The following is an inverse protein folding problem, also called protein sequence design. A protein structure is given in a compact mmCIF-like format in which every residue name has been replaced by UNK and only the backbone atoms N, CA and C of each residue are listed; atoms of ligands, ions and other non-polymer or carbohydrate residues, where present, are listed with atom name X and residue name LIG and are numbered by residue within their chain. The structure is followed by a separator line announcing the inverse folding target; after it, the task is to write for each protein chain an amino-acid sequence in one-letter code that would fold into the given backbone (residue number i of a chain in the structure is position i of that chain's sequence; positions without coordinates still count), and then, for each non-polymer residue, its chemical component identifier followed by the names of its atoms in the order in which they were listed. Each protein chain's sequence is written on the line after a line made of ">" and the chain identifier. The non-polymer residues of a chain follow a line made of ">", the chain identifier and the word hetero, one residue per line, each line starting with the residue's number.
data_IF_726635257338
#
_entry.id   IF_726635257338
#
_cell.length_a   1.000
_cell.length_b   1.000
_cell.length_c   1.000
_cell.angle_alpha   90.00
_cell.angle_beta   90.00
_cell.angle_gamma   90.00
#
_symmetry.space_group_name_H-M   'P 1'
#
loop_
_entity.id
_entity.type
_entity.pdbx_description
1 polymer ?
#
# COMPACT_ATOMS: atom_id res chain seq x y z
N UNK A 1 13.88 -54.49 -14.93
CA UNK A 1 15.37 -53.19 -15.47
C UNK A 1 14.50 -51.90 -15.23
N UNK A 2 15.01 -51.07 -14.48
CA UNK A 2 14.25 -50.09 -13.92
C UNK A 2 15.45 -48.89 -14.45
N UNK A 3 15.46 -48.10 -15.19
CA UNK A 3 15.95 -46.50 -15.81
C UNK A 3 15.12 -45.90 -15.69
N UNK A 4 15.36 -44.48 -14.68
CA UNK A 4 15.74 -43.17 -14.86
C UNK A 4 16.83 -43.28 -15.82
N UNK A 5 17.73 -42.26 -15.78
CA UNK A 5 16.79 -40.67 -15.39
C UNK A 5 16.92 -39.60 -17.07
N UNK A 6 16.37 -38.35 -16.56
CA UNK A 6 16.84 -37.21 -17.00
C UNK A 6 16.30 -36.20 -16.20
N UNK A 7 17.03 -35.81 -15.06
CA UNK A 7 16.34 -34.34 -14.48
C UNK A 7 17.60 -33.21 -14.93
N UNK A 8 17.10 -31.85 -15.52
CA UNK A 8 17.81 -30.69 -15.95
C UNK A 8 17.45 -29.71 -16.27
N UNK A 9 16.02 -29.22 -15.87
CA UNK A 9 15.51 -28.25 -16.34
C UNK A 9 14.31 -27.75 -14.96
N UNK A 10 14.75 -28.06 -13.78
CA UNK A 10 14.05 -27.31 -12.49
C UNK A 10 15.16 -26.54 -11.78
N UNK A 11 16.11 -25.94 -12.67
CA UNK A 11 16.97 -24.76 -11.34
C UNK A 11 17.06 -23.68 -11.71
N UNK A 12 15.83 -22.57 -11.73
CA UNK A 12 16.59 -21.25 -12.05
C UNK A 12 15.37 -20.53 -11.47
N UNK A 13 14.60 -20.51 -10.47
CA UNK A 13 13.44 -20.12 -9.59
C UNK A 13 13.43 -19.78 -8.29
N UNK A 14 14.51 -19.98 -7.71
CA UNK A 14 15.02 -19.68 -5.74
C UNK A 14 15.58 -17.79 -6.87
N UNK A 15 14.96 -17.12 -6.43
CA UNK A 15 15.75 -15.79 -6.54
C UNK A 15 15.37 -15.65 -4.65
N UNK A 16 17.26 -15.76 -4.49
CA UNK A 16 17.94 -15.35 -3.24
C UNK A 16 16.40 -14.25 -2.43
N UNK A 17 16.14 -14.52 -1.28
CA UNK A 17 15.58 -13.48 -0.39
C UNK A 17 16.22 -12.33 -0.23
N UNK A 18 17.81 -12.53 -0.28
CA UNK A 18 18.78 -11.05 -0.19
C UNK A 18 18.16 -10.53 -1.39
N UNK A 19 18.34 -11.07 -2.57
CA UNK A 19 18.09 -10.58 -4.39
C UNK A 19 16.90 -9.80 -4.19
N UNK A 20 15.81 -10.65 -3.42
CA UNK A 20 14.33 -10.34 -3.77
C UNK A 20 14.37 -8.43 -2.54
N UNK A 21 15.08 -8.78 -1.55
CA UNK A 21 15.34 -7.50 -0.24
C UNK A 21 16.10 -6.57 -1.12
N UNK A 22 17.17 -6.95 -2.18
CA UNK A 22 18.02 -5.62 -2.35
C UNK A 22 17.33 -5.07 -3.62
N UNK A 23 16.32 -5.89 -4.56
CA UNK A 23 15.46 -5.09 -5.42
C UNK A 23 14.03 -4.62 -4.90
N UNK A 24 14.20 -4.77 -3.51
CA UNK A 24 12.90 -3.98 -3.04
C UNK A 24 13.50 -2.42 -2.24
N UNK A 25 14.69 -3.05 -2.02
CA UNK A 25 16.06 -1.09 -1.21
C UNK A 25 15.75 -0.76 -2.41
N UNK A 26 16.23 -1.34 -3.43
CA UNK A 26 16.43 0.16 -5.00
C UNK A 26 15.12 -0.18 -5.69
N UNK A 27 13.91 0.01 -5.31
CA UNK A 27 12.51 0.18 -5.30
C UNK A 27 12.31 1.39 -4.49
N UNK A 28 12.86 0.97 -3.57
CA UNK A 28 12.68 2.15 -2.40
C UNK A 28 13.48 3.48 -2.51
N UNK A 29 14.33 3.55 -2.55
CA UNK A 29 15.73 4.40 -2.99
C UNK A 29 14.32 5.50 -4.16
N UNK A 30 13.72 5.09 -4.93
CA UNK A 30 13.46 5.98 -6.12
C UNK A 30 12.70 7.26 -5.65
N UNK A 31 12.51 8.61 -5.55
CA UNK A 31 11.89 9.30 -5.19
C UNK A 31 10.35 8.87 -6.06
N UNK A 32 9.34 9.46 -5.46
CA UNK A 32 8.10 9.22 -6.10
C UNK A 32 7.32 10.30 -6.95
N UNK A 33 7.13 9.63 -8.70
CA UNK A 33 6.99 10.39 -9.44
C UNK A 33 5.66 10.68 -9.46
N UNK A 34 5.89 12.11 -9.36
CA UNK A 34 5.23 13.23 -9.21
C UNK A 34 4.14 13.15 -10.31
N UNK A 35 4.31 12.84 -11.91
CA UNK A 35 3.69 12.15 -13.12
C UNK A 35 2.34 10.98 -13.02
N UNK A 36 2.59 10.53 -11.73
CA UNK A 36 1.38 9.50 -11.53
C UNK A 36 0.65 9.71 -10.42
N UNK A 37 0.87 10.88 -9.99
CA UNK A 37 -0.29 12.28 -9.42
C UNK A 37 -1.23 13.11 -9.86
N UNK A 38 -1.78 11.93 -10.60
CA UNK A 38 -3.09 13.20 -11.97
C UNK A 38 -4.24 11.98 -12.02
N UNK A 39 -5.83 12.30 -11.88
CA UNK A 39 -6.62 11.74 -11.89
C UNK A 39 -6.82 11.89 -13.70
N UNK A 40 -6.28 13.29 -14.21
CA UNK A 40 -6.38 13.16 -15.31
C UNK A 40 -5.86 11.96 -16.49
N UNK A 41 -5.19 11.32 -15.77
CA UNK A 41 -4.73 10.01 -16.76
C UNK A 41 -5.76 8.84 -17.03
N UNK A 42 -6.77 8.86 -16.43
CA UNK A 42 -7.89 8.30 -15.98
C UNK A 42 -8.61 8.45 -17.60
N UNK A 43 -8.88 9.38 -18.25
CA UNK A 43 -9.42 9.75 -19.37
C UNK A 43 -8.90 9.33 -20.72
N UNK A 44 -9.07 9.16 -21.53
CA UNK A 44 -8.72 9.41 -23.01
C UNK A 44 -8.63 10.92 -23.63
N UNK A 45 -9.28 11.28 -23.43
CA UNK A 45 -10.21 12.78 -23.96
C UNK A 45 -9.11 14.16 -23.30
N UNK A 46 -8.52 14.73 -24.77
CA UNK A 46 -7.68 15.27 -24.21
C UNK A 46 -8.36 16.54 -23.45
N UNK A 47 -9.65 17.10 -24.20
CA UNK A 47 -10.24 18.05 -22.85
C UNK A 47 -10.53 18.33 -22.02
N UNK A 48 -11.25 16.69 -21.31
CA UNK A 48 -11.24 16.77 -20.35
C UNK A 48 -10.42 15.94 -19.39
N UNK A 49 -8.98 15.65 -19.50
CA UNK A 49 -8.00 15.59 -19.11
C UNK A 49 -7.19 17.09 -19.10
N UNK A 50 -7.14 17.82 -20.04
CA UNK A 50 -6.76 19.31 -19.62
C UNK A 50 -7.61 19.75 -18.42
N UNK A 51 -8.58 20.03 -18.60
CA UNK A 51 -9.83 20.24 -17.70
C UNK A 51 -9.30 19.97 -15.93
N UNK A 52 -9.63 18.69 -16.18
CA UNK A 52 -9.27 18.14 -14.29
C UNK A 52 -7.77 18.35 -14.26
N UNK A 53 -6.65 18.30 -15.15
CA UNK A 53 -5.01 19.20 -14.71
C UNK A 53 -5.37 20.37 -14.64
N UNK A 54 -6.15 21.28 -14.86
CA UNK A 54 -6.25 22.75 -14.51
C UNK A 54 -6.90 22.66 -13.01
N UNK A 55 -8.13 22.08 -12.94
CA UNK A 55 -8.40 21.99 -11.22
C UNK A 55 -7.39 21.71 -10.61
N UNK A 56 -6.98 20.39 -11.03
CA UNK A 56 -5.78 20.18 -10.00
C UNK A 56 -4.64 20.96 -9.87
N UNK A 57 -4.25 21.67 -10.64
CA UNK A 57 -3.29 22.70 -10.26
C UNK A 57 -3.89 23.83 -9.43
N UNK A 58 -4.96 24.09 -9.54
CA UNK A 58 -5.40 25.53 -8.93
C UNK A 58 -5.90 25.23 -7.81
N UNK A 59 -6.12 24.06 -6.94
CA UNK A 59 -6.74 23.80 -5.95
C UNK A 59 -6.36 22.41 -4.81
N UNK A 60 -5.92 22.09 -5.35
CA UNK A 60 -4.89 20.85 -4.53
C UNK A 60 -3.95 19.98 -4.86
N UNK A 61 -3.26 20.11 -6.05
CA UNK A 61 -1.60 20.15 -6.35
C UNK A 61 -0.56 20.58 -5.60
N UNK A 62 -1.09 22.16 -5.49
CA UNK A 62 0.40 22.41 -4.90
C UNK A 62 0.29 22.30 -3.50
N UNK A 63 -0.50 22.02 -2.73
CA UNK A 63 -0.55 22.32 -1.78
C UNK A 63 -0.39 20.09 -1.38
N UNK A 64 -0.67 19.38 -2.07
CA UNK A 64 0.11 18.11 -1.95
C UNK A 64 1.57 18.05 -2.11
N UNK A 65 1.92 18.85 -3.34
CA UNK A 65 3.36 18.72 -3.90
C UNK A 65 4.31 19.12 -2.47
N UNK A 66 3.51 20.08 -1.77
CA UNK A 66 4.22 20.85 -0.46
C UNK A 66 4.19 19.90 1.28
N UNK A 67 3.37 19.49 1.12
CA UNK A 67 3.03 18.41 1.81
C UNK A 67 4.05 17.17 1.69
N UNK A 68 4.01 16.56 0.67
CA UNK A 68 4.68 15.35 0.06
C UNK A 68 6.07 15.72 0.39
N UNK A 69 6.98 16.56 -0.32
CA UNK A 69 7.95 16.88 0.25
C UNK A 69 8.57 17.64 1.26
N UNK A 70 7.76 18.55 2.49
CA UNK A 70 7.97 18.62 3.86
C UNK A 70 7.81 16.94 4.16
N UNK A 71 7.51 16.19 3.96
CA UNK A 71 7.12 14.07 4.69
C UNK A 71 8.42 14.38 4.17
N UNK A 72 8.77 14.02 2.89
CA UNK A 72 10.20 13.18 2.35
C UNK A 72 11.70 13.49 3.03
N UNK A 73 11.43 15.74 3.43
CA UNK A 73 12.65 16.27 4.44
C UNK A 73 12.73 15.80 5.43
N UNK A 74 11.55 15.27 6.13
CA UNK A 74 11.90 15.28 7.65
C UNK A 74 11.79 13.56 7.71
N UNK A 75 12.08 12.77 6.88
CA UNK A 75 12.10 12.05 6.60
C UNK A 75 11.06 10.74 7.27
N UNK A 76 10.48 9.59 5.89
CA UNK A 76 9.94 8.55 6.42
C UNK A 76 9.99 7.91 7.21
N UNK A 77 9.85 7.79 8.15
CA UNK A 77 9.76 6.12 9.12
C UNK A 77 9.02 5.26 8.68
N UNK A 78 9.72 3.91 8.83
CA UNK A 78 9.37 2.79 8.10
C UNK A 78 8.51 2.34 9.00
N UNK A 79 7.48 1.41 9.06
CA UNK A 79 6.47 0.24 10.17
C UNK A 79 5.78 1.04 10.58
N UNK A 80 5.21 0.78 11.97
CA UNK A 80 4.46 1.31 12.61
C UNK A 80 4.04 3.63 12.43
N UNK A 81 5.40 3.75 13.21
CA UNK A 81 5.45 5.29 13.41
C UNK A 81 5.29 5.86 11.90
N UNK A 82 4.90 5.23 10.55
CA UNK A 82 4.32 5.82 9.43
C UNK A 82 3.19 6.21 9.64
N UNK A 83 2.51 5.63 9.75
CA UNK A 83 0.88 6.11 10.28
C UNK A 83 0.63 7.56 11.07
N UNK A 84 1.23 7.63 12.07
CA UNK A 84 0.89 9.00 13.36
C UNK A 84 1.89 10.03 12.57
N UNK A 85 2.59 9.80 11.50
CA UNK A 85 3.42 10.58 11.19
C UNK A 85 2.70 11.19 9.90
N UNK A 86 2.27 10.56 9.25
CA UNK A 86 1.42 10.91 7.63
C UNK A 86 0.09 11.47 8.63
N UNK A 87 -0.26 11.14 9.01
CA UNK A 87 -1.53 11.54 9.45
C UNK A 87 -1.63 12.85 10.03
N UNK A 88 -0.36 13.43 11.12
CA UNK A 88 -0.18 14.94 11.40
C UNK A 88 0.32 15.19 10.36
N UNK A 89 1.37 15.05 9.72
CA UNK A 89 1.70 15.62 8.37
C UNK A 89 0.53 15.98 7.55
N UNK A 90 -0.13 15.10 6.82
CA UNK A 90 -1.50 15.58 6.20
C UNK A 90 -2.49 16.68 6.78
N UNK A 91 -2.18 17.04 8.51
CA UNK A 91 -3.00 17.65 9.26
C UNK A 91 -4.27 17.28 9.57
N UNK A 92 -4.14 16.26 9.67
CA UNK A 92 -5.83 14.98 9.81
C UNK A 92 -5.72 14.99 11.24
N UNK A 93 -7.26 15.14 11.81
CA UNK A 93 -7.13 14.99 13.59
C UNK A 93 -8.30 13.65 13.11
N UNK A 94 -7.96 12.71 14.10
CA UNK A 94 -8.44 11.44 13.94
C UNK A 94 -9.58 11.88 15.44
N UNK A 95 -10.97 12.34 15.70
CA UNK A 95 -11.44 12.36 16.80
C UNK A 95 -12.23 11.72 17.34
N UNK A 96 -11.67 10.33 17.40
CA UNK A 96 -12.58 9.25 17.46
C UNK A 96 -12.44 8.91 18.94
N UNK A 97 -13.43 8.90 19.77
CA UNK A 97 -13.05 8.54 20.79
C UNK A 97 -12.09 7.60 21.63
N UNK A 98 -11.08 8.09 22.89
CA UNK A 98 -10.33 6.48 23.35
C UNK A 98 -11.08 5.27 23.43
N UNK A 99 -11.83 5.54 24.31
CA UNK A 99 -12.40 4.20 24.81
C UNK A 99 -13.12 3.72 23.23
N UNK A 100 -13.60 3.87 22.32
CA UNK A 100 -14.13 3.08 20.78
C UNK A 100 -12.66 2.48 20.55
N UNK A 101 -11.36 3.23 20.43
CA UNK A 101 -10.54 2.62 20.04
C UNK A 101 -9.91 1.34 20.52
N UNK A 102 -10.34 1.62 22.23
CA UNK A 102 -9.96 0.38 23.11
C UNK A 102 -10.86 -0.64 22.60
N UNK A 103 -12.00 -0.65 22.07
CA UNK A 103 -12.56 -1.92 21.86
C UNK A 103 -11.93 -2.80 20.69
N UNK A 104 -10.66 -2.39 20.16
CA UNK A 104 -10.09 -2.93 19.52
C UNK A 104 -9.55 -4.58 20.13
N UNK A 105 -9.58 -5.46 19.68
CA UNK A 105 -8.80 -6.50 20.07
C UNK A 105 -7.60 -6.54 20.31
N UNK A 106 -6.44 -6.22 21.44
CA UNK A 106 -5.10 -6.24 21.35
C UNK A 106 -4.95 -7.22 20.66
N UNK A 107 -5.11 -8.80 21.05
CA UNK A 107 -4.62 -9.61 20.15
C UNK A 107 -5.75 -10.48 19.72
N UNK A 108 -5.73 -11.74 19.15
CA UNK A 108 -6.21 -12.60 18.47
C UNK A 108 -6.65 -11.89 16.83
N UNK A 109 -7.55 -12.56 16.14
CA UNK A 109 -8.21 -12.36 15.15
C UNK A 109 -8.93 -10.98 14.68
N UNK A 110 -8.65 -10.29 14.46
CA UNK A 110 -9.89 -9.04 13.63
C UNK A 110 -9.79 -8.64 12.30
N UNK A 111 -11.04 -8.25 11.48
CA UNK A 111 -11.20 -8.08 10.66
C UNK A 111 -11.89 -6.64 10.33
N UNK A 112 -11.48 -5.46 9.98
CA UNK A 112 -12.01 -4.38 9.96
C UNK A 112 -12.47 -4.35 8.70
N UNK A 113 -14.04 -3.35 9.02
CA UNK A 113 -14.11 -3.54 7.18
C UNK A 113 -14.68 -1.68 7.46
N UNK A 114 -14.24 -1.12 6.36
CA UNK A 114 -15.25 0.04 6.19
C UNK A 114 -15.60 0.24 4.85
N UNK A 115 -16.78 1.21 4.91
CA UNK A 115 -17.20 2.09 3.70
C UNK A 115 -15.83 2.98 3.25
N UNK A 116 -15.56 3.05 2.15
CA UNK A 116 -14.10 3.88 1.46
C UNK A 116 -14.48 5.04 0.75
N UNK A 117 -15.11 6.10 1.22
CA UNK A 117 -15.99 6.65 -0.40
C UNK A 117 -14.34 8.09 -0.39
N UNK A 118 -13.45 8.03 0.65
CA UNK A 118 -12.59 9.06 0.19
C UNK A 118 -11.47 8.33 -0.39
N UNK A 119 -11.46 6.92 -0.36
CA UNK A 119 -10.39 6.34 -1.14
C UNK A 119 -8.59 6.26 -0.04
N UNK A 120 -7.37 6.78 -0.41
CA UNK A 120 -6.61 5.99 0.39
C UNK A 120 -6.57 6.92 1.51
N UNK A 121 -6.74 8.14 2.31
CA UNK A 121 -7.78 8.49 2.98
C UNK A 121 -8.05 7.98 3.86
N UNK A 122 -9.37 7.20 4.08
CA UNK A 122 -9.68 6.55 5.00
C UNK A 122 -8.71 5.13 5.54
N UNK A 123 -7.90 4.94 4.79
CA UNK A 123 -7.41 3.42 4.82
C UNK A 123 -6.12 3.89 5.88
N UNK A 124 -5.99 5.42 5.70
CA UNK A 124 -4.13 5.42 6.41
C UNK A 124 -4.88 6.25 8.13
N UNK A 125 -6.35 6.57 7.83
CA UNK A 125 -6.85 6.95 9.12
C UNK A 125 -7.01 5.23 9.91
N UNK A 126 -7.73 4.25 9.34
CA UNK A 126 -7.91 3.09 10.17
C UNK A 126 -6.87 2.44 10.25
N UNK A 127 -5.49 2.33 9.63
CA UNK A 127 -4.32 2.24 9.91
C UNK A 127 -4.21 2.80 10.87
N UNK A 128 -4.08 3.96 11.47
CA UNK A 128 -3.70 4.90 12.18
C UNK A 128 -4.65 5.01 13.58
N UNK A 129 -5.34 4.39 13.62
CA UNK A 129 -6.19 3.48 14.55
C UNK A 129 -6.12 2.46 14.85
N UNK A 130 -5.81 1.23 13.92
CA UNK A 130 -5.87 0.25 14.73
C UNK A 130 -4.10 -0.12 15.27
N UNK A 131 -3.13 0.89 14.58
CA UNK A 131 -1.99 1.30 14.63
C UNK A 131 -1.37 1.34 16.38
N UNK A 132 -2.59 2.55 17.35
CA UNK A 132 -2.38 3.02 18.34
C UNK A 132 -2.77 1.93 19.50
N UNK A 133 -3.00 0.86 19.34
CA UNK A 133 -3.81 -0.61 19.76
C UNK A 133 -2.96 -1.84 19.44
N UNK A 134 -2.47 -1.96 18.57
CA UNK A 134 -1.88 -3.13 17.35
C UNK A 134 -1.37 -2.98 16.21
N UNK A 135 0.03 -3.24 16.52
CA UNK A 135 0.98 -3.01 14.91
C UNK A 135 1.16 -4.59 14.14
N UNK A 136 0.03 -5.38 13.73
CA UNK A 136 0.36 -6.30 13.71
C UNK A 136 -0.43 -6.89 12.35
N UNK A 137 -1.15 -6.11 11.94
CA UNK A 137 -2.40 -5.92 10.88
C UNK A 137 -1.83 -5.88 9.33
N UNK A 138 -2.89 -6.13 8.99
CA UNK A 138 -2.71 -6.17 7.13
C UNK A 138 -3.79 -5.44 6.29
N UNK A 139 -3.48 -4.76 5.43
CA UNK A 139 -3.99 -3.86 4.61
C UNK A 139 -4.90 -4.95 3.52
N UNK A 140 -5.32 -4.84 2.42
CA UNK A 140 -5.96 -5.75 1.20
C UNK A 140 -5.75 -4.16 0.49
N UNK A 141 -5.40 -4.18 -0.26
CA UNK A 141 -4.87 -2.64 -1.53
C UNK A 141 -4.71 -3.65 -2.94
N UNK A 142 -4.86 -2.29 -4.01
CA UNK A 142 -4.31 -2.51 -5.25
C UNK A 142 -3.22 -2.54 -5.14
N UNK A 143 -2.24 -2.68 -5.68
CA UNK A 143 -1.05 -3.21 -6.23
C UNK A 143 -0.10 -1.65 -6.65
N UNK A 144 -0.89 -0.29 -6.49
CA UNK A 144 -0.44 0.76 -6.80
C UNK A 144 0.18 1.49 -5.06
N UNK A 145 0.25 0.69 -4.02
CA UNK A 145 0.44 0.81 -2.51
C UNK A 145 1.93 -0.03 -2.48
N UNK A 146 2.26 -1.18 -3.32
CA UNK A 146 3.66 -1.70 -3.37
C UNK A 146 4.39 -0.95 -3.52
N UNK A 147 4.52 0.52 -3.97
CA UNK A 147 5.78 0.97 -4.59
C UNK A 147 5.94 2.10 -3.16
N UNK A 148 5.36 1.73 -1.76
CA UNK A 148 5.99 3.06 -0.18
C UNK A 148 6.39 1.91 0.68
N UNK A 149 7.77 1.72 0.81
CA UNK A 149 8.12 0.63 1.28
C UNK A 149 8.28 0.90 2.66
N UNK A 150 8.04 2.24 2.98
CA UNK A 150 7.88 2.48 4.09
C UNK A 150 6.34 1.61 5.17
N UNK A 151 5.15 1.38 3.93
CA UNK A 151 4.43 0.39 4.75
C UNK A 151 4.44 -0.81 4.38
N UNK A 152 5.39 -0.85 2.98
CA UNK A 152 5.03 -2.64 2.10
C UNK A 152 4.83 -3.55 3.12
N UNK A 153 5.29 -3.66 4.42
CA UNK A 153 5.09 -4.55 5.30
C UNK A 153 3.53 -4.83 5.76
N UNK A 154 2.87 -3.96 5.92
CA UNK A 154 1.42 -3.92 5.90
C UNK A 154 0.81 -4.09 4.90
N UNK A 155 0.80 -4.10 3.50
CA UNK A 155 0.69 -4.23 2.32
C UNK A 155 -0.16 -5.83 1.74
N UNK A 156 -1.36 -6.64 1.78
CA UNK A 156 -1.18 -7.45 1.17
C UNK A 156 -2.17 -7.25 -0.63
N UNK A 157 -1.05 -7.77 -1.44
CA UNK A 157 -2.26 -7.18 -3.22
C UNK A 157 -3.40 -8.12 -2.99
N UNK A 158 -4.51 -7.48 -3.66
CA UNK A 158 -5.70 -7.93 -4.13
C UNK A 158 -5.69 -8.13 -5.95
N UNK A 159 -6.02 -8.88 -6.03
CA UNK A 159 -6.16 -9.41 -7.56
C UNK A 159 -7.21 -8.92 -8.29
N UNK A 160 -7.34 -8.40 -9.52
CA UNK A 160 -8.61 -7.79 -10.07
C UNK A 160 -9.25 -9.20 -10.97
N UNK A 161 -10.84 -9.35 -11.01
CA UNK A 161 -11.16 -10.42 -11.34
C UNK A 161 -10.99 -10.46 -13.28
N UNK A 162 -10.24 -9.43 -14.20
CA UNK A 162 -10.16 -9.29 -14.92
C UNK A 162 -8.13 -8.90 -15.69
N UNK A 163 -7.53 -9.46 -14.56
CA UNK A 163 -6.43 -9.90 -15.22
C UNK A 163 -6.14 -11.23 -15.28
N UNK A 164 -5.08 -11.76 -16.09
CA UNK A 164 -4.87 -13.23 -16.95
C UNK A 164 -4.59 -14.22 -15.83
N UNK A 165 -3.80 -13.47 -14.66
CA UNK A 165 -3.75 -14.41 -13.46
C UNK A 165 -3.98 -14.13 -12.35
N UNK A 166 -5.45 -13.84 -12.13
CA UNK A 166 -6.23 -13.06 -11.41
C UNK A 166 -6.44 -14.57 -9.97
N UNK A 167 -6.71 -15.74 -10.92
CA UNK A 167 -6.85 -17.25 -10.02
C UNK A 167 -5.54 -17.44 -9.15
N UNK A 168 -4.34 -17.05 -9.98
CA UNK A 168 -3.14 -17.56 -9.62
C UNK A 168 -2.53 -16.22 -7.94
N UNK A 169 -3.13 -15.02 -8.30
CA UNK A 169 -2.40 -14.24 -7.41
C UNK A 169 -3.19 -14.38 -6.21
N UNK A 170 -5.25 -14.82 -6.49
CA UNK A 170 -6.02 -14.71 -5.63
C UNK A 170 -5.47 -15.59 -4.11
N UNK A 171 -5.10 -16.90 -4.74
CA UNK A 171 -4.44 -17.87 -3.87
C UNK A 171 -3.27 -17.60 -3.41
N UNK A 172 -2.64 -16.76 -4.15
CA UNK A 172 -1.34 -16.31 -3.33
C UNK A 172 -1.46 -15.26 -1.87
N UNK A 173 -2.96 -14.44 -2.39
CA UNK A 173 -2.98 -13.48 -1.07
C UNK A 173 -4.07 -13.96 -0.12
N UNK A 174 -4.28 -15.63 -0.35
CA UNK A 174 -5.06 -16.31 0.83
C UNK A 174 -3.89 -16.91 1.65
N UNK A 175 -3.07 -17.37 1.19
CA UNK A 175 -1.73 -18.17 1.40
C UNK A 175 -1.24 -16.93 2.28
N UNK A 176 -0.73 -15.92 1.59
CA UNK A 176 -0.42 -14.98 2.72
C UNK A 176 -1.05 -14.32 3.90
N UNK A 177 -2.43 -14.19 3.41
CA UNK A 177 -3.58 -14.19 4.40
C UNK A 177 -2.89 -15.02 5.77
N UNK A 178 -3.53 -16.02 4.99
CA UNK A 178 -3.05 -17.38 6.48
C UNK A 178 -2.36 -17.50 7.50
N UNK A 179 -1.15 -17.31 6.64
CA UNK A 179 0.41 -17.44 7.61
C UNK A 179 0.59 -16.29 8.17
N UNK A 180 -0.46 -15.04 8.13
CA UNK A 180 -0.58 -13.80 9.09
C UNK A 180 -1.48 -14.11 10.50
N UNK A 181 -2.39 -15.38 10.38
CA UNK A 181 -2.92 -16.28 11.12
C UNK A 181 -2.29 -16.56 12.11
#
# INVERSE_FOLDING_TARGET
>A
MTATPQGDEVRSLEVSEDELARRRAARAERPYDMRRLSYAGTFKNPFKSGTIRAIEWLTAKVTLLRLIRDFERTGAPVGAPFWPKAIRQMGIRIDTPPEEIALIPPTGPLVVVSNHPSGLVDGMILAEMVNRVRSDFKILTRSLLTGIPEVEQFMIPVPFPHEDNARELGLQMRDETMKHL
#
